data_IF_026252499594
#
_entry.id   IF_026252499594
#
_cell.length_a   1.000
_cell.length_b   1.000
_cell.length_c   1.000
_cell.angle_alpha   90.00
_cell.angle_beta   90.00
_cell.angle_gamma   90.00
#
_symmetry.space_group_name_H-M   'P 1'
#
loop_
_entity.id
_entity.type
_entity.pdbx_description
1 polymer ?
#
# COMPACT_ATOMS: atom_id res chain seq x y z
N UNK A 1 -4.70 22.01 -3.01
CA UNK A 1 -4.20 21.51 -2.03
C UNK A 1 -2.92 20.57 -2.48
N UNK A 2 -1.16 21.06 -1.73
CA UNK A 2 -0.48 20.33 -2.23
C UNK A 2 -0.02 18.62 -1.95
N UNK A 3 -0.57 17.30 -3.13
CA UNK A 3 -0.73 16.22 -2.37
C UNK A 3 0.92 15.62 -1.86
N UNK A 4 0.93 15.13 -0.90
CA UNK A 4 2.25 14.62 0.10
C UNK A 4 2.87 13.71 -1.23
N UNK A 5 4.45 13.90 -0.97
CA UNK A 5 5.29 13.12 -1.26
C UNK A 5 5.35 11.49 -1.40
N UNK A 6 5.03 10.74 -2.61
CA UNK A 6 4.60 9.29 -2.91
C UNK A 6 5.72 8.67 -1.90
N UNK A 7 6.87 8.40 -1.77
CA UNK A 7 7.68 7.96 -0.90
C UNK A 7 7.11 8.22 0.91
N UNK A 8 7.16 9.31 0.98
CA UNK A 8 6.58 9.55 2.31
C UNK A 8 5.26 8.66 2.65
N UNK A 9 4.28 8.75 1.48
CA UNK A 9 2.61 8.17 1.81
C UNK A 9 3.14 6.49 1.57
N UNK A 10 3.73 6.03 1.00
CA UNK A 10 4.34 4.63 0.90
C UNK A 10 4.83 3.81 2.26
N UNK A 11 5.77 4.60 2.36
CA UNK A 11 6.44 4.38 3.99
C UNK A 11 5.54 4.60 5.15
N UNK A 12 4.82 5.77 5.50
CA UNK A 12 3.53 5.68 6.41
C UNK A 12 2.45 4.65 6.06
N UNK A 13 2.08 4.00 5.05
CA UNK A 13 1.52 2.72 4.74
C UNK A 13 1.62 1.63 5.49
N UNK A 14 2.99 1.50 5.21
CA UNK A 14 4.40 0.29 5.17
C UNK A 14 4.29 0.43 6.66
N UNK A 15 4.58 1.26 7.60
CA UNK A 15 4.37 1.71 8.86
C UNK A 15 2.66 1.43 10.02
N UNK A 16 1.77 2.22 8.94
CA UNK A 16 0.40 1.61 9.31
C UNK A 16 0.22 0.07 9.54
N UNK A 17 0.90 -0.50 8.48
CA UNK A 17 0.42 -2.11 8.50
C UNK A 17 1.12 -3.15 9.25
N UNK A 18 2.37 -2.31 9.91
CA UNK A 18 3.19 -3.30 11.02
C UNK A 18 2.71 -2.84 12.07
N UNK A 19 2.34 -1.66 12.46
CA UNK A 19 1.51 -1.23 13.72
C UNK A 19 0.33 -2.26 13.68
N UNK A 20 -0.85 -2.61 12.96
CA UNK A 20 -2.34 -3.21 12.50
C UNK A 20 -1.75 -4.54 13.21
N UNK A 21 -0.82 -4.97 12.85
CA UNK A 21 -0.32 -6.73 13.55
C UNK A 21 -0.13 -6.52 14.67
N UNK A 22 0.98 -5.63 15.04
CA UNK A 22 1.41 -5.61 16.59
C UNK A 22 0.32 -5.01 17.46
N UNK A 23 -0.80 -4.53 17.34
CA UNK A 23 -1.87 -3.85 18.13
C UNK A 23 -3.19 -5.57 17.96
N UNK A 24 -2.81 -5.71 17.29
CA UNK A 24 -4.04 -6.92 16.69
C UNK A 24 -2.83 -8.35 17.48
N UNK A 25 -1.37 -8.25 17.70
CA UNK A 25 -0.68 -9.06 18.26
C UNK A 25 -0.51 -8.84 20.11
N UNK A 26 -0.90 -7.51 20.42
CA UNK A 26 -0.58 -6.84 21.90
C UNK A 26 -1.71 -6.10 21.74
N UNK A 27 -3.41 -6.39 22.01
CA UNK A 27 -4.20 -5.45 22.64
C UNK A 27 -4.31 -4.74 23.31
N UNK A 28 -3.65 -4.95 24.73
CA UNK A 28 -3.48 -4.51 25.87
C UNK A 28 -2.07 -3.69 25.97
N UNK A 29 -1.48 -3.39 24.88
CA UNK A 29 -0.48 -2.21 24.69
C UNK A 29 -1.16 -0.72 24.17
N UNK A 30 -1.53 0.70 25.33
CA UNK A 30 -1.95 1.54 25.17
C UNK A 30 -1.20 2.53 24.07
N UNK A 31 -0.13 2.14 24.40
CA UNK A 31 0.97 2.82 23.76
C UNK A 31 1.08 2.95 22.61
N UNK A 32 1.04 1.24 21.93
CA UNK A 32 0.88 0.54 20.23
C UNK A 32 -0.53 0.81 19.99
N UNK A 33 -1.50 1.15 20.78
CA UNK A 33 -2.56 1.42 19.95
C UNK A 33 -3.00 2.87 19.50
N UNK A 34 -2.37 3.99 20.28
CA UNK A 34 -2.18 5.35 20.33
C UNK A 34 -1.51 5.35 19.21
N UNK A 35 0.07 5.04 18.90
CA UNK A 35 0.50 5.32 17.85
C UNK A 35 -0.18 5.09 16.53
N UNK A 36 -1.11 3.68 16.38
CA UNK A 36 -1.44 3.13 15.58
C UNK A 36 -2.41 4.29 15.11
N UNK A 37 -3.45 4.69 15.96
CA UNK A 37 -4.38 5.57 15.46
C UNK A 37 -4.01 6.94 15.26
N UNK A 38 -2.61 7.73 16.06
CA UNK A 38 -1.83 8.66 15.36
C UNK A 38 -1.75 8.92 13.65
N UNK A 39 -1.44 7.41 13.40
CA UNK A 39 -0.83 7.34 11.82
C UNK A 39 -2.12 7.85 11.30
N UNK A 40 -3.23 6.41 11.75
CA UNK A 40 -4.71 6.27 11.32
C UNK A 40 -4.89 7.88 10.55
N UNK A 41 -5.20 8.92 11.86
CA UNK A 41 -5.27 10.18 12.08
C UNK A 41 -4.88 10.94 10.49
N UNK A 42 -3.17 10.63 10.78
CA UNK A 42 -2.27 11.43 9.61
C UNK A 42 -2.73 11.28 8.34
N UNK A 43 -2.86 9.58 8.40
CA UNK A 43 -3.50 9.58 6.88
C UNK A 43 -4.93 10.32 6.10
N UNK A 44 -5.29 10.20 7.51
CA UNK A 44 -7.13 10.43 7.21
C UNK A 44 -6.88 11.72 6.81
N UNK A 45 -5.93 13.10 7.54
CA UNK A 45 -6.13 14.16 6.95
C UNK A 45 -4.77 14.37 5.84
N UNK A 46 -4.40 13.67 5.18
CA UNK A 46 -3.97 13.38 4.27
C UNK A 46 -4.44 13.12 3.08
N UNK A 47 -5.09 12.73 2.63
CA UNK A 47 -6.18 11.96 2.07
C UNK A 47 -7.36 12.68 1.68
N UNK A 48 -7.35 13.69 2.66
CA UNK A 48 -9.06 14.42 3.10
C UNK A 48 -10.41 13.46 3.05
N UNK A 49 -9.90 12.50 4.20
CA UNK A 49 -10.84 11.22 4.22
C UNK A 49 -11.14 11.45 5.79
N UNK A 50 -12.74 10.53 5.90
CA UNK A 50 -12.98 10.95 7.30
C UNK A 50 -12.87 9.59 7.98
N UNK A 51 -12.44 8.28 7.26
CA UNK A 51 -12.02 7.56 8.22
C UNK A 51 -11.13 6.62 7.64
N UNK A 52 -9.85 5.69 8.67
CA UNK A 52 -8.86 5.05 8.09
C UNK A 52 -9.12 4.03 6.84
N UNK A 53 -10.11 3.50 6.80
CA UNK A 53 -10.45 2.88 5.85
C UNK A 53 -10.49 3.32 4.36
N UNK A 54 -11.41 4.54 4.49
CA UNK A 54 -11.15 5.44 3.48
C UNK A 54 -10.14 5.99 2.26
N UNK A 55 -9.21 6.62 3.50
CA UNK A 55 -7.83 7.40 3.66
C UNK A 55 -7.01 6.14 2.94
N UNK A 56 -6.79 4.95 3.90
CA UNK A 56 -5.92 3.83 3.10
C UNK A 56 -6.48 3.64 1.68
N UNK A 57 -7.58 3.36 1.45
CA UNK A 57 -8.13 3.05 0.29
C UNK A 57 -8.15 4.04 -1.22
N UNK A 58 -7.75 5.44 -0.44
CA UNK A 58 -7.17 6.64 -1.49
C UNK A 58 -6.06 6.43 -1.33
N UNK A 59 -4.98 6.38 -0.06
CA UNK A 59 -3.85 6.58 -0.43
C UNK A 59 -3.16 5.36 -1.80
N UNK A 60 -4.02 3.74 -1.74
CA UNK A 60 -3.44 3.15 -2.28
C UNK A 60 -4.01 3.33 -3.46
N UNK A 61 -5.14 4.03 -3.61
CA UNK A 61 -5.27 4.38 -5.17
C UNK A 61 -4.18 5.62 -5.46
N UNK A 62 -3.95 6.94 -4.35
CA UNK A 62 -3.24 7.75 -5.36
C UNK A 62 -1.56 7.27 -5.94
N UNK A 63 -0.89 5.86 -4.65
CA UNK A 63 0.31 5.11 -5.27
C UNK A 63 0.10 4.04 -5.96
N UNK A 64 -1.43 3.71 -6.44
CA UNK A 64 -1.68 2.53 -7.75
C UNK A 64 -1.79 3.58 -8.89
N UNK A 65 -2.31 4.41 -8.64
CA UNK A 65 -2.16 5.55 -10.12
C UNK A 65 -1.15 5.72 -10.19
N UNK A 66 0.41 5.76 -10.24
CA UNK A 66 1.84 5.63 -9.94
C UNK A 66 2.24 4.79 -10.11
N UNK A 67 1.87 3.47 -9.64
CA UNK A 67 2.39 2.76 -10.10
C UNK A 67 1.97 1.04 -10.82
N UNK A 68 0.77 1.96 -11.79
CA UNK A 68 -0.06 1.07 -12.87
C UNK A 68 0.86 1.83 -13.99
N UNK A 69 2.61 1.74 -14.06
CA UNK A 69 3.48 1.34 -15.38
C UNK A 69 3.85 0.08 -14.86
N UNK A 70 3.39 -1.15 -14.96
CA UNK A 70 3.55 -2.30 -14.94
C UNK A 70 4.60 -2.21 -15.52
N UNK A 71 6.36 -2.55 -15.36
CA UNK A 71 7.12 -2.72 -16.10
C UNK A 71 6.48 -4.22 -17.02
N UNK A 72 6.40 -4.00 -18.33
CA UNK A 72 6.58 -4.97 -19.13
C UNK A 72 7.50 -5.97 -18.95
N UNK A 73 7.33 -7.30 -18.60
CA UNK A 73 7.87 -8.10 -17.71
C UNK A 73 8.28 -8.92 -19.15
N UNK A 74 9.77 -9.66 -19.58
CA UNK A 74 10.04 -9.86 -20.06
C UNK A 74 9.33 -10.67 -20.79
N UNK A 75 8.89 -10.62 -22.07
CA UNK A 75 8.28 -11.54 -22.92
C UNK A 75 9.31 -12.91 -23.32
N UNK A 76 8.13 -13.49 -22.57
CA UNK A 76 8.76 -15.26 -22.16
C UNK A 76 7.99 -15.21 -23.84
N UNK A 77 8.88 -14.75 -25.15
CA UNK A 77 9.08 -15.55 -26.59
C UNK A 77 10.19 -16.64 -26.05
N UNK A 78 9.52 -18.14 -26.40
CA UNK A 78 10.12 -19.01 -26.45
C UNK A 78 9.12 -20.11 -27.02
N UNK A 79 9.24 -20.43 -28.58
CA UNK A 79 8.86 -21.39 -29.40
C UNK A 79 8.62 -22.47 -29.05
N UNK A 80 7.08 -21.76 -30.29
CA UNK A 80 6.65 -23.27 -31.22
C UNK A 80 7.49 -24.05 -31.23
N UNK A 81 7.79 -25.49 -30.81
CA UNK A 81 8.16 -26.64 -31.82
C UNK A 81 6.76 -26.97 -32.30
N UNK A 82 6.32 -27.37 -33.93
CA UNK A 82 5.66 -27.55 -34.61
C UNK A 82 6.89 -28.51 -35.05
N UNK A 83 7.11 -30.01 -35.30
CA UNK A 83 6.33 -30.68 -35.25
C UNK A 83 7.22 -32.25 -35.87
N UNK A 84 6.23 -32.83 -36.86
CA UNK A 84 6.35 -34.20 -37.06
C UNK A 84 7.08 -35.38 -37.82
N UNK A 85 6.90 -36.60 -37.50
CA UNK A 85 7.73 -37.40 -38.36
C UNK A 85 9.03 -38.14 -37.93
N UNK A 86 9.12 -39.23 -37.34
CA UNK A 86 8.86 -40.43 -38.40
C UNK A 86 8.98 -41.89 -37.40
#
# INVERSE_FOLDING_TARGET
MLLPDKVTLARLLAHYREQERLVLANPHVPSLRRTFEDTAYTLCVLMGERTAHRAIRAAERYLGGAALRPAPGPTAGSLTSGGPGT
#
